data_IF_750934947354
#
_entry.id   IF_750934947354
#
_cell.length_a   1.000
_cell.length_b   1.000
_cell.length_c   1.000
_cell.angle_alpha   90.00
_cell.angle_beta   90.00
_cell.angle_gamma   90.00
#
_symmetry.space_group_name_H-M   'P 1'
#
loop_
_entity.id
_entity.type
_entity.pdbx_description
1 polymer ?
#
# COMPACT_ATOMS: atom_id res chain seq x y z
N UNK A 1 -4.30 -6.34 -25.03
CA UNK A 1 -4.70 -6.33 -23.39
C UNK A 1 -4.03 -6.46 -22.45
N UNK A 2 -2.41 -7.48 -23.16
CA UNK A 2 -1.52 -7.92 -22.10
C UNK A 2 -0.52 -6.16 -21.23
N UNK A 3 -1.06 -5.09 -21.98
CA UNK A 3 0.33 -4.10 -22.18
C UNK A 3 -0.63 -2.96 -21.07
N UNK A 4 -1.30 -3.11 -20.08
CA UNK A 4 -2.05 -2.22 -19.25
C UNK A 4 -1.19 -2.57 -17.82
N UNK A 5 -0.37 -3.60 -17.36
CA UNK A 5 -0.20 -4.46 -16.19
C UNK A 5 0.74 -3.43 -16.36
N UNK A 6 1.40 -2.44 -15.20
CA UNK A 6 2.33 -2.34 -15.06
C UNK A 6 3.35 -3.19 -14.22
N UNK A 7 4.93 -2.88 -13.76
CA UNK A 7 5.58 -3.76 -13.39
C UNK A 7 4.74 -4.90 -11.85
N UNK A 8 5.06 -5.91 -11.53
CA UNK A 8 4.32 -6.94 -10.53
C UNK A 8 4.48 -5.86 -9.26
N UNK A 9 5.72 -5.47 -8.98
CA UNK A 9 5.67 -4.50 -8.06
C UNK A 9 5.06 -3.10 -7.86
N UNK A 10 4.36 -2.75 -9.09
CA UNK A 10 3.91 -1.52 -8.78
C UNK A 10 2.31 -1.77 -8.48
N UNK A 11 1.78 -3.73 -9.02
CA UNK A 11 0.28 -3.75 -9.09
C UNK A 11 0.20 -3.81 -7.41
N UNK A 12 1.47 -5.16 -6.78
CA UNK A 12 1.79 -5.15 -5.25
C UNK A 12 1.53 -3.92 -4.83
N UNK A 13 2.60 -3.09 -4.85
CA UNK A 13 2.33 -1.44 -4.16
C UNK A 13 1.20 -0.89 -4.28
N UNK A 14 0.24 -0.97 -5.30
CA UNK A 14 -1.19 -0.48 -5.11
C UNK A 14 -2.08 -0.84 -4.47
N UNK A 15 -2.02 -2.27 -4.71
CA UNK A 15 -3.19 -3.77 -3.46
C UNK A 15 -2.75 -3.16 -2.01
N UNK A 16 -1.30 -3.07 -1.72
CA UNK A 16 -1.43 -2.82 -0.12
C UNK A 16 -1.25 -1.48 0.27
N UNK A 17 -1.77 -0.54 -0.83
CA UNK A 17 -2.07 0.74 -0.35
C UNK A 17 -3.27 0.69 -0.27
N UNK A 18 -3.97 0.32 -0.96
CA UNK A 18 -5.57 0.02 -1.02
C UNK A 18 -6.15 -0.65 0.15
N UNK A 19 -5.42 -1.99 0.62
CA UNK A 19 -5.64 -2.67 1.82
C UNK A 19 -5.19 -1.97 2.74
N UNK A 20 -4.16 -0.78 3.12
CA UNK A 20 -4.13 -0.20 4.37
C UNK A 20 -4.73 1.00 5.02
N UNK A 21 -5.24 1.39 3.49
CA UNK A 21 -6.19 2.45 3.43
C UNK A 21 -7.58 1.77 3.95
N UNK A 22 -8.08 0.62 3.55
CA UNK A 22 -9.16 0.37 3.94
C UNK A 22 -8.86 -0.12 5.64
N UNK A 23 -8.13 -0.62 5.68
CA UNK A 23 -7.40 -1.25 7.58
C UNK A 23 -7.49 -0.07 8.11
N UNK A 24 -6.74 0.88 7.53
CA UNK A 24 -6.98 2.59 8.73
C UNK A 24 -8.08 3.05 8.82
N UNK A 25 -9.20 2.86 7.95
CA UNK A 25 -10.93 3.30 8.25
C UNK A 25 -11.27 2.88 9.08
N UNK A 26 -11.06 1.32 9.16
CA UNK A 26 -11.64 0.22 10.05
C UNK A 26 -11.31 0.69 11.40
N UNK A 27 -9.83 0.52 11.53
CA UNK A 27 -8.98 0.57 12.78
C UNK A 27 -9.47 1.92 13.33
N UNK A 28 -9.45 3.45 12.85
CA UNK A 28 -9.99 4.51 13.07
C UNK A 28 -11.52 4.37 14.06
N UNK A 29 -12.42 3.90 13.10
CA UNK A 29 -13.43 3.74 13.81
C UNK A 29 -13.62 3.07 14.62
N UNK A 30 -12.95 1.25 15.17
CA UNK A 30 -13.10 0.49 15.88
C UNK A 30 -12.09 0.91 17.34
N UNK A 31 -11.12 1.72 17.29
CA UNK A 31 -10.55 2.82 18.16
C UNK A 31 -11.23 3.34 18.83
N UNK A 32 -11.93 4.53 17.93
CA UNK A 32 -12.88 5.45 18.67
C UNK A 32 -14.15 4.75 19.53
N UNK A 33 -14.42 3.21 19.33
CA UNK A 33 -15.70 2.39 19.77
C UNK A 33 -14.70 1.93 20.84
N UNK A 34 -13.69 2.33 21.56
CA UNK A 34 -12.88 1.57 22.88
C UNK A 34 -12.17 0.41 22.63
N UNK A 35 -12.19 -0.20 21.43
CA UNK A 35 -11.34 -1.09 21.19
C UNK A 35 -9.68 -0.67 20.74
N UNK A 36 -9.05 -1.06 22.23
CA UNK A 36 -7.62 -0.34 22.44
C UNK A 36 -6.29 -1.09 21.65
N UNK A 37 -6.74 -2.40 21.17
CA UNK A 37 -5.77 -3.02 19.93
C UNK A 37 -5.80 -2.72 19.01
N UNK A 38 -7.15 -2.03 18.42
CA UNK A 38 -7.26 -0.97 17.17
C UNK A 38 -6.00 -0.01 16.91
N UNK A 39 -5.24 0.61 17.83
CA UNK A 39 -4.56 1.60 17.96
C UNK A 39 -3.13 0.96 17.03
N UNK A 40 -3.04 -0.09 17.38
CA UNK A 40 -1.44 -1.10 16.73
C UNK A 40 -2.25 -0.97 15.80
N UNK A 41 -2.97 -1.86 14.68
CA UNK A 41 -3.58 -2.11 13.65
C UNK A 41 -3.73 -0.56 12.76
N UNK A 42 -4.34 0.50 13.42
CA UNK A 42 -3.50 2.13 12.78
C UNK A 42 -2.26 2.08 12.62
N UNK A 43 -1.20 2.02 13.33
CA UNK A 43 -0.05 2.50 13.52
C UNK A 43 0.60 1.14 12.08
N UNK A 44 -0.14 0.34 12.63
CA UNK A 44 0.81 -0.93 11.50
C UNK A 44 0.41 -0.98 10.02
N UNK A 45 -1.14 -0.46 9.78
CA UNK A 45 -1.83 -0.05 8.57
C UNK A 45 -1.33 1.66 8.10
N UNK A 46 -0.95 2.15 8.59
CA UNK A 46 -0.18 3.50 8.00
C UNK A 46 0.84 2.98 7.43
N UNK A 47 2.28 2.08 8.58
CA UNK A 47 3.36 1.68 8.06
C UNK A 47 3.29 1.24 6.52
N UNK A 48 2.26 0.19 6.47
CA UNK A 48 1.75 -0.87 5.35
C UNK A 48 1.33 -0.24 4.41
N UNK A 49 0.80 1.00 4.39
CA UNK A 49 0.33 1.62 3.56
C UNK A 49 1.78 2.74 2.48
N UNK A 50 2.44 2.74 3.63
CA UNK A 50 3.27 4.13 3.27
C UNK A 50 4.55 3.23 2.70
N UNK A 51 5.02 1.99 2.75
CA UNK A 51 5.40 0.96 2.44
C UNK A 51 5.49 0.59 1.23
N UNK A 52 4.19 0.38 0.54
CA UNK A 52 3.44 -0.01 -0.65
C UNK A 52 3.45 0.88 -1.34
N UNK A 53 3.32 2.12 -1.07
CA UNK A 53 3.42 3.45 -1.43
C UNK A 53 4.96 3.53 -2.13
N UNK A 54 6.38 3.58 -1.43
CA UNK A 54 6.98 3.54 -1.54
C UNK A 54 8.35 2.15 -2.46
N UNK A 55 6.99 0.74 -2.64
CA UNK A 55 7.46 -0.99 -3.37
C UNK A 55 6.65 0.12 -5.18
N UNK A 56 5.33 0.82 -5.22
CA UNK A 56 4.85 1.09 -6.15
C UNK A 56 5.96 1.93 -6.95
N UNK A 57 6.76 3.20 -6.68
CA UNK A 57 7.51 3.81 -6.91
C UNK A 57 8.49 3.62 -7.65
N UNK A 58 9.31 3.20 -6.39
CA UNK A 58 10.82 1.90 -6.65
C UNK A 58 10.21 1.30 -7.64
N UNK A 59 9.14 -0.06 -8.12
CA UNK A 59 8.78 -0.57 -9.44
C UNK A 59 8.82 0.17 -10.55
N UNK A 60 8.25 1.03 -10.22
CA UNK A 60 8.20 2.10 -11.57
C UNK A 60 9.42 2.82 -12.41
N UNK A 61 10.20 2.75 -11.35
CA UNK A 61 11.20 3.84 -11.11
C UNK A 61 12.38 2.56 -12.24
N UNK A 62 12.10 1.47 -11.47
CA UNK A 62 12.80 0.13 -11.84
C UNK A 62 12.82 0.02 -13.42
N UNK A 63 11.16 0.19 -13.56
CA UNK A 63 10.61 -0.34 -14.95
C UNK A 63 11.19 0.77 -16.11
N UNK A 64 11.27 2.31 -15.39
CA UNK A 64 11.41 3.13 -16.90
C UNK A 64 12.91 3.18 -16.92
N UNK A 65 14.26 2.46 -15.97
CA UNK A 65 15.39 2.56 -15.58
C UNK A 65 15.48 1.19 -16.64
N UNK A 66 14.67 0.11 -16.78
CA UNK A 66 14.76 -0.61 -18.02
C UNK A 66 14.56 -0.42 -19.26
N UNK A 67 13.11 0.10 -19.58
CA UNK A 67 13.13 0.37 -20.91
C UNK A 67 13.97 1.57 -21.70
N UNK A 68 14.45 2.58 -20.64
CA UNK A 68 15.88 3.04 -21.59
C UNK A 68 17.00 2.39 -21.88
N UNK A 69 17.39 1.14 -21.18
CA UNK A 69 18.52 0.33 -21.77
C UNK A 69 18.43 -0.62 -23.16
#
# INVERSE_FOLDING_TARGET
MREMLGSRGEVVGVLLVVAASIALIVAAFAFRAGDELAFFVLISAFAAGTTGFGVHIASREARFRRDKR
#
